data_IF_615775186321
#
_entry.id   IF_615775186321
#
_cell.length_a   1.000
_cell.length_b   1.000
_cell.length_c   1.000
_cell.angle_alpha   90.00
_cell.angle_beta   90.00
_cell.angle_gamma   90.00
#
_symmetry.space_group_name_H-M   'P 1'
#
loop_
_entity.id
_entity.type
_entity.pdbx_description
1 polymer ?
#
# COMPACT_ATOMS: atom_id res chain seq x y z
N UNK A 1 -17.93 14.78 -10.23
CA UNK A 1 -17.82 13.55 -9.49
C UNK A 1 -18.09 12.04 -9.92
N UNK A 2 -17.14 11.09 -10.43
CA UNK A 2 -17.73 9.93 -11.49
C UNK A 2 -18.56 9.81 -10.46
N UNK A 3 -18.65 9.48 -9.11
CA UNK A 3 -19.90 8.95 -8.04
C UNK A 3 -20.19 9.84 -7.03
N UNK A 4 -21.45 10.56 -7.91
CA UNK A 4 -21.93 11.43 -6.61
C UNK A 4 -23.18 10.84 -6.12
N UNK A 5 -23.06 11.73 -5.23
CA UNK A 5 -24.93 11.13 -3.78
C UNK A 5 -24.61 12.80 -3.47
N UNK A 6 -25.81 12.13 -2.49
CA UNK A 6 -27.04 13.79 -2.02
C UNK A 6 -26.18 14.04 -0.86
N UNK A 7 -25.93 15.35 -1.29
CA UNK A 7 -25.07 16.05 0.28
C UNK A 7 -26.01 16.49 1.20
N UNK A 8 -27.36 16.48 1.27
CA UNK A 8 -28.56 16.73 2.22
C UNK A 8 -28.68 15.26 3.34
N UNK A 9 -28.69 14.42 2.82
CA UNK A 9 -28.30 13.04 3.70
C UNK A 9 -27.13 13.06 4.12
N UNK A 10 -26.22 13.14 4.17
CA UNK A 10 -24.45 13.43 4.55
C UNK A 10 -24.65 14.14 5.31
N UNK A 11 -24.97 15.30 5.14
CA UNK A 11 -24.85 16.89 6.31
C UNK A 11 -25.73 16.84 7.65
N UNK A 12 -27.16 15.78 7.45
CA UNK A 12 -27.78 15.80 8.47
C UNK A 12 -27.63 14.34 9.44
N UNK A 13 -26.76 13.63 8.85
CA UNK A 13 -25.88 12.70 9.57
C UNK A 13 -25.01 13.17 10.09
N UNK A 14 -23.67 13.76 9.85
CA UNK A 14 -23.14 14.63 10.06
C UNK A 14 -23.08 15.43 11.28
N UNK A 15 -24.47 15.88 11.09
CA UNK A 15 -24.76 16.63 12.03
C UNK A 15 -24.74 16.30 13.66
N UNK A 16 -25.45 14.64 13.74
CA UNK A 16 -25.88 14.23 14.76
C UNK A 16 -24.24 13.28 15.08
N UNK A 17 -23.74 12.72 14.27
CA UNK A 17 -22.59 12.09 15.02
C UNK A 17 -20.95 12.63 14.64
N UNK A 18 -20.74 13.90 13.91
CA UNK A 18 -20.07 14.14 13.70
C UNK A 18 -19.41 15.31 14.72
N UNK A 19 -18.62 15.23 15.81
CA UNK A 19 -18.50 16.20 16.52
C UNK A 19 -17.61 17.42 16.17
N UNK A 20 -18.29 19.03 16.54
CA UNK A 20 -17.73 19.83 15.92
C UNK A 20 -17.97 19.94 14.45
N UNK A 21 -18.95 19.10 13.67
CA UNK A 21 -19.39 19.94 12.24
C UNK A 21 -20.18 20.68 12.51
N UNK A 22 -21.15 21.25 13.05
CA UNK A 22 -22.21 21.72 13.37
C UNK A 22 -23.17 22.51 12.39
N UNK A 23 -23.86 23.50 12.28
CA UNK A 23 -24.67 23.30 11.07
C UNK A 23 -24.38 24.38 10.14
N UNK A 24 -23.26 24.34 9.76
CA UNK A 24 -22.01 24.79 8.15
C UNK A 24 -22.95 23.95 7.08
N UNK A 25 -22.69 24.60 5.60
CA UNK A 25 -23.44 24.11 4.41
C UNK A 25 -21.92 23.10 4.22
N UNK A 26 -22.20 22.29 3.52
CA UNK A 26 -20.80 21.13 3.35
C UNK A 26 -20.77 21.28 1.70
N UNK A 27 -19.77 20.93 1.38
CA UNK A 27 -19.41 20.99 -0.15
C UNK A 27 -18.69 19.25 0.14
N UNK A 28 -18.28 18.70 -0.84
CA UNK A 28 -17.69 17.38 -1.68
C UNK A 28 -17.53 17.54 -3.13
N UNK A 29 -15.75 17.31 -2.76
CA UNK A 29 -15.14 17.37 -3.78
C UNK A 29 -14.32 16.48 -3.70
N UNK A 30 -14.46 15.21 -5.44
CA UNK A 30 -13.42 13.45 -5.56
C UNK A 30 -12.06 14.06 -5.40
N UNK A 31 -11.50 13.32 -5.16
CA UNK A 31 -9.88 13.40 -5.34
C UNK A 31 -10.00 12.25 -6.46
N UNK A 32 -8.72 12.93 -7.27
CA UNK A 32 -8.52 12.33 -8.78
C UNK A 32 -7.76 11.10 -8.68
N UNK A 33 -7.26 10.43 -7.68
CA UNK A 33 -6.94 9.16 -7.02
C UNK A 33 -7.47 8.34 -6.25
N UNK A 34 -7.80 6.93 -5.98
CA UNK A 34 -7.90 6.42 -4.99
C UNK A 34 -9.03 5.32 -6.37
N UNK A 35 -8.53 4.85 -7.11
CA UNK A 35 -9.53 3.80 -7.65
C UNK A 35 -9.87 3.02 -7.30
N UNK A 36 -9.97 2.05 -6.37
CA UNK A 36 -10.67 1.14 -5.19
C UNK A 36 -11.93 1.93 -4.54
N UNK A 37 -11.58 2.60 -3.32
CA UNK A 37 -12.29 3.45 -3.14
C UNK A 37 -12.87 4.67 -3.03
N UNK A 38 -13.95 5.49 -3.37
CA UNK A 38 -14.19 6.71 -3.61
C UNK A 38 -13.63 7.66 -2.35
N UNK A 39 -13.07 8.70 -2.70
CA UNK A 39 -12.46 9.42 -1.55
C UNK A 39 -13.02 10.74 -1.68
N UNK A 40 -13.58 11.17 -1.30
CA UNK A 40 -14.02 13.37 -1.10
C UNK A 40 -13.43 13.92 0.30
N UNK A 41 -13.17 14.99 -0.87
CA UNK A 41 -12.75 16.15 0.71
C UNK A 41 -14.50 16.64 0.68
N UNK A 42 -14.54 16.67 1.76
CA UNK A 42 -15.47 17.84 2.98
C UNK A 42 -14.63 18.44 3.46
N UNK A 43 -15.39 20.46 2.99
CA UNK A 43 -15.28 21.24 3.62
C UNK A 43 -16.72 21.87 4.19
N UNK A 44 -16.28 22.18 5.53
CA UNK A 44 -17.68 22.84 6.13
C UNK A 44 -17.00 24.16 6.61
N UNK A 45 -16.84 25.33 6.24
CA UNK A 45 -16.17 26.46 6.32
C UNK A 45 -15.26 26.58 6.63
N UNK A 46 -14.28 26.65 7.72
CA UNK A 46 -12.98 26.67 7.88
C UNK A 46 -12.59 24.95 8.11
N UNK A 47 -12.89 23.92 8.49
CA UNK A 47 -13.08 23.04 8.53
C UNK A 47 -13.02 21.98 7.21
N UNK A 48 -11.70 20.82 7.61
CA UNK A 48 -12.05 19.79 6.28
C UNK A 48 -11.45 18.57 6.98
N UNK A 49 -12.38 17.29 6.48
CA UNK A 49 -12.63 16.04 6.38
C UNK A 49 -12.45 15.28 5.19
N UNK A 50 -11.99 13.93 5.29
CA UNK A 50 -12.16 13.06 4.08
C UNK A 50 -12.86 12.31 4.42
N UNK A 51 -13.95 11.57 3.40
CA UNK A 51 -14.73 10.77 3.54
C UNK A 51 -14.08 9.82 2.42
N UNK A 52 -14.55 8.64 2.65
CA UNK A 52 -14.01 7.43 2.23
C UNK A 52 -15.32 6.25 2.17
N UNK A 53 -15.46 6.13 0.87
CA UNK A 53 -16.76 5.14 0.99
C UNK A 53 -16.59 3.72 -0.12
N UNK A 54 -17.47 2.68 0.55
CA UNK A 54 -16.84 1.49 -0.58
C UNK A 54 -17.62 2.15 -1.79
N UNK A 55 -17.40 1.68 -3.55
CA UNK A 55 -17.75 2.06 -4.63
C UNK A 55 -19.29 1.59 -4.43
N UNK A 56 -20.26 1.89 -5.08
CA UNK A 56 -21.53 1.28 -5.56
C UNK A 56 -21.78 0.61 -6.54
N UNK A 57 -22.55 -0.36 -6.16
CA UNK A 57 -23.26 -1.27 -6.81
C UNK A 57 -22.72 -2.81 -6.22
N UNK A 58 -22.95 -4.20 -6.95
CA UNK A 58 -22.20 -5.32 -6.45
C UNK A 58 -20.54 -5.47 -6.43
N UNK A 59 -20.41 -5.72 -5.32
CA UNK A 59 -19.32 -5.88 -4.85
C UNK A 59 -18.55 -7.43 -4.67
N UNK A 60 -17.78 -8.16 -5.04
CA UNK A 60 -17.31 -9.25 -4.59
C UNK A 60 -17.13 -8.95 -2.84
N UNK A 61 -17.28 -10.06 -2.06
CA UNK A 61 -17.58 -10.51 -0.76
C UNK A 61 -15.58 -10.03 -0.14
N UNK A 62 -15.49 -9.71 0.62
CA UNK A 62 -14.18 -8.76 1.34
C UNK A 62 -13.44 -7.73 0.23
N UNK A 63 -14.15 -7.36 -0.94
CA UNK A 63 -13.62 -6.20 -1.45
C UNK A 63 -13.59 -4.73 -1.28
N UNK A 64 -12.84 -4.21 -1.25
CA UNK A 64 -13.54 -2.48 -0.53
C UNK A 64 -13.73 -2.48 0.55
N UNK A 65 -13.40 -3.21 1.66
CA UNK A 65 -13.85 -3.57 3.41
C UNK A 65 -13.22 -2.06 3.78
N UNK A 66 -14.04 -0.48 3.84
CA UNK A 66 -13.20 0.51 4.55
C UNK A 66 -13.61 0.69 5.99
N UNK A 67 -14.40 -0.60 6.53
CA UNK A 67 -14.50 -1.14 8.02
C UNK A 67 -13.12 -1.85 8.07
N UNK A 68 -12.63 -2.13 7.45
CA UNK A 68 -11.03 -2.40 8.01
C UNK A 68 -10.25 -1.53 7.80
N UNK A 69 -10.32 -0.80 7.31
CA UNK A 69 -9.50 0.46 6.75
C UNK A 69 -10.04 1.67 8.19
N UNK A 70 -10.92 1.60 8.20
CA UNK A 70 -11.47 2.31 9.89
C UNK A 70 -10.91 1.42 10.64
N UNK A 71 -10.72 0.62 11.19
CA UNK A 71 -10.72 0.07 12.33
C UNK A 71 -9.05 -0.16 12.95
N UNK A 72 -8.24 -0.20 11.55
CA UNK A 72 -7.04 -0.43 11.73
C UNK A 72 -6.71 1.20 11.85
N UNK A 73 -6.52 2.16 11.46
CA UNK A 73 -6.64 3.40 11.97
C UNK A 73 -6.66 3.44 13.65
N UNK A 74 -8.40 3.01 13.60
CA UNK A 74 -8.48 4.12 14.86
C UNK A 74 -7.68 3.00 15.85
N UNK A 75 -7.17 1.63 15.90
CA UNK A 75 -6.48 0.85 16.54
C UNK A 75 -4.69 1.51 16.32
N UNK A 76 -4.25 1.92 15.51
CA UNK A 76 -3.18 2.66 15.73
C UNK A 76 -3.01 4.01 15.79
N UNK A 77 -4.04 4.60 16.11
CA UNK A 77 -3.85 6.08 16.97
C UNK A 77 -3.14 6.37 17.98
N UNK A 78 -2.90 5.93 18.44
CA UNK A 78 -2.23 5.41 20.19
C UNK A 78 -0.60 5.10 19.76
N UNK A 79 -0.32 4.50 18.69
CA UNK A 79 0.97 3.90 18.56
C UNK A 79 2.09 5.09 17.71
N UNK A 80 2.95 4.63 17.89
CA UNK A 80 3.86 5.19 17.06
C UNK A 80 3.75 5.65 15.02
N UNK A 81 3.00 5.03 14.59
CA UNK A 81 2.59 5.08 13.37
C UNK A 81 1.94 5.90 13.01
N UNK A 82 2.37 7.13 12.16
CA UNK A 82 1.03 8.26 11.73
C UNK A 82 -0.34 7.97 11.26
N UNK A 83 -1.17 8.06 11.48
CA UNK A 83 -2.55 7.85 10.94
C UNK A 83 -3.27 8.91 10.89
N UNK A 84 -4.52 8.88 9.76
CA UNK A 84 -5.28 10.02 10.02
C UNK A 84 -6.00 9.99 11.14
N UNK A 85 -6.75 10.82 11.86
CA UNK A 85 -7.43 10.50 12.92
C UNK A 85 -8.96 10.21 12.27
N UNK A 86 -9.19 8.60 12.52
CA UNK A 86 -11.13 8.50 12.41
C UNK A 86 -12.18 9.13 12.93
N UNK A 87 -13.03 9.67 12.76
CA UNK A 87 -13.86 10.15 13.83
C UNK A 87 -15.12 9.30 13.50
N UNK A 88 -16.02 8.64 12.02
CA UNK A 88 -17.06 7.79 12.05
C UNK A 88 -17.29 6.59 11.53
N UNK A 89 -17.84 5.62 11.74
CA UNK A 89 -17.94 4.44 10.41
C UNK A 89 -19.37 4.52 10.35
N UNK A 90 -19.78 4.64 9.30
CA UNK A 90 -21.54 4.49 8.92
C UNK A 90 -21.48 3.41 7.84
N UNK A 91 -22.97 2.42 8.33
CA UNK A 91 -22.76 1.46 7.80
C UNK A 91 -24.03 1.47 7.18
N UNK A 92 -24.84 2.58 6.66
CA UNK A 92 -26.46 2.74 6.64
C UNK A 92 -25.80 3.29 5.14
N UNK A 93 -26.25 2.85 4.16
CA UNK A 93 -26.36 2.41 2.93
C UNK A 93 -27.33 3.86 2.35
N UNK A 94 -28.36 4.16 3.20
CA UNK A 94 -29.34 5.18 3.16
C UNK A 94 -28.61 6.94 3.05
N UNK A 95 -27.44 6.90 3.37
CA UNK A 95 -26.57 8.17 3.57
C UNK A 95 -26.60 8.56 2.47
N UNK A 96 -25.42 7.73 2.25
CA UNK A 96 -24.81 8.21 0.86
C UNK A 96 -24.87 6.90 -0.32
N UNK A 97 -25.49 5.95 -0.11
CA UNK A 97 -25.45 4.60 -1.36
C UNK A 97 -24.32 3.79 -1.00
N UNK A 98 -23.36 3.36 -0.01
CA UNK A 98 -22.75 2.68 0.51
C UNK A 98 -22.02 2.68 1.80
N UNK A 99 -21.60 2.24 2.47
CA UNK A 99 -20.74 1.86 3.85
C UNK A 99 -19.96 3.31 3.61
N UNK A 100 -19.27 4.05 4.62
CA UNK A 100 -18.17 4.89 4.25
C UNK A 100 -17.77 5.38 5.97
N UNK A 101 -16.53 5.51 6.12
CA UNK A 101 -16.12 6.57 7.05
C UNK A 101 -15.68 8.05 7.15
N UNK A 102 -15.61 8.79 8.00
CA UNK A 102 -14.81 9.92 8.00
C UNK A 102 -13.86 10.08 8.80
N UNK A 103 -12.76 10.74 8.30
CA UNK A 103 -11.00 10.90 8.74
C UNK A 103 -11.06 12.51 8.65
N UNK A 104 -9.45 12.86 9.42
CA UNK A 104 -9.14 14.14 9.52
C UNK A 104 -8.57 14.46 8.05
N UNK A 105 -8.50 15.37 7.39
CA UNK A 105 -7.84 15.34 6.16
C UNK A 105 -6.93 16.04 6.82
N UNK A 106 -5.47 15.21 6.07
CA UNK A 106 -4.21 15.56 6.40
C UNK A 106 -3.33 16.69 5.19
N UNK A 107 -3.16 18.09 5.84
CA UNK A 107 -2.35 19.06 5.10
C UNK A 107 -0.97 18.10 4.67
N UNK A 108 -0.30 18.44 3.36
CA UNK A 108 1.18 17.69 3.64
C UNK A 108 1.48 17.23 1.99
N UNK A 109 2.65 16.90 1.62
CA UNK A 109 3.44 16.35 0.53
C UNK A 109 3.39 14.70 0.23
N UNK A 110 2.93 14.37 -0.56
CA UNK A 110 2.76 13.07 -0.97
C UNK A 110 3.84 13.07 -2.30
N UNK A 111 5.07 12.14 -2.75
CA UNK A 111 5.66 11.74 -3.63
C UNK A 111 5.08 10.69 -4.50
N UNK A 112 5.16 10.90 -5.22
CA UNK A 112 4.94 9.82 -6.76
C UNK A 112 6.35 9.12 -7.67
N UNK A 113 7.12 10.02 -7.36
CA UNK A 113 8.68 9.52 -8.17
C UNK A 113 9.58 9.08 -6.94
N UNK A 114 9.71 7.57 -6.99
CA UNK A 114 10.50 7.54 -5.60
C UNK A 114 12.36 8.44 -5.84
N UNK A 115 12.62 8.85 -6.70
CA UNK A 115 13.43 9.89 -7.21
C UNK A 115 13.63 11.29 -6.33
N UNK A 116 12.58 11.89 -5.71
CA UNK A 116 11.93 12.63 -5.23
C UNK A 116 12.89 14.02 -5.97
N UNK A 117 12.11 14.27 -7.11
CA UNK A 117 12.76 15.14 -8.16
C UNK A 117 12.73 16.54 -7.21
N UNK A 118 13.49 17.28 -7.43
CA UNK A 118 13.63 18.63 -7.32
C UNK A 118 13.87 18.92 -5.50
N UNK A 119 14.36 18.21 -5.15
CA UNK A 119 14.80 17.97 -3.55
C UNK A 119 16.54 17.95 -3.20
N UNK A 120 16.87 18.32 -2.23
CA UNK A 120 17.86 18.15 -1.91
C UNK A 120 18.91 16.65 -1.67
N UNK A 121 19.90 16.29 -1.81
CA UNK A 121 20.42 15.15 -0.99
C UNK A 121 19.96 15.07 0.17
N UNK A 122 20.22 15.88 1.19
CA UNK A 122 20.08 15.68 2.65
C UNK A 122 18.50 15.58 2.74
N UNK A 123 17.34 16.22 2.19
CA UNK A 123 16.31 16.16 2.44
C UNK A 123 15.64 14.50 1.31
N UNK A 124 16.15 14.07 0.81
CA UNK A 124 16.08 12.92 0.54
C UNK A 124 16.31 11.36 1.19
N UNK A 125 17.76 11.94 1.65
CA UNK A 125 18.32 10.94 2.77
C UNK A 125 17.11 11.15 4.09
N UNK A 126 16.78 11.91 4.52
CA UNK A 126 16.24 12.32 5.22
C UNK A 126 14.48 11.83 5.62
N UNK A 127 13.96 12.03 4.36
CA UNK A 127 12.82 11.55 3.96
C UNK A 127 12.64 9.95 3.49
N UNK A 128 13.80 9.39 3.27
CA UNK A 128 14.10 7.99 3.56
C UNK A 128 14.49 7.16 4.62
N UNK A 129 15.01 8.14 5.46
CA UNK A 129 15.09 7.60 6.85
C UNK A 129 14.16 8.02 7.28
N UNK A 130 13.10 9.01 7.57
CA UNK A 130 11.50 8.96 8.28
C UNK A 130 10.99 7.73 7.62
N UNK A 131 10.68 7.04 6.19
CA UNK A 131 9.92 6.08 5.78
C UNK A 131 10.20 4.95 6.40
N UNK A 132 11.71 4.77 6.37
CA UNK A 132 12.32 3.55 7.16
C UNK A 132 11.53 3.60 8.57
N UNK A 133 11.78 4.96 9.48
CA UNK A 133 11.37 4.85 10.37
C UNK A 133 9.89 4.13 10.70
N UNK A 134 8.97 4.66 10.11
CA UNK A 134 7.71 4.70 9.99
C UNK A 134 7.00 2.82 9.90
N UNK A 135 7.67 2.69 8.48
CA UNK A 135 7.75 1.10 8.50
C UNK A 135 8.39 0.09 8.96
N UNK A 136 8.79 0.38 10.24
CA UNK A 136 9.70 -0.38 11.57
C UNK A 136 8.61 -0.34 12.55
N UNK A 137 8.45 0.82 12.35
CA UNK A 137 7.51 1.57 13.80
C UNK A 137 5.92 0.45 13.60
N UNK A 138 5.44 0.31 12.25
CA UNK A 138 4.52 -0.57 11.65
C UNK A 138 4.46 -1.85 12.21
N UNK A 139 5.70 -2.34 11.96
CA UNK A 139 6.11 -4.13 12.16
C UNK A 139 6.05 -4.06 13.90
N UNK A 140 6.84 -3.06 14.53
CA UNK A 140 6.84 -3.11 16.30
C UNK A 140 5.23 -3.27 16.61
N UNK A 141 4.60 -3.17 15.76
CA UNK A 141 3.01 -2.69 16.62
C UNK A 141 2.29 -3.88 17.40
N UNK A 142 2.26 -4.24 18.67
CA UNK A 142 1.60 -5.00 19.48
C UNK A 142 0.12 -4.96 18.71
N UNK A 143 -0.08 -6.34 17.57
CA UNK A 143 -1.57 -5.98 17.40
C UNK A 143 -2.65 -6.88 18.14
N UNK A 144 -1.86 -7.39 19.32
CA UNK A 144 -2.72 -7.60 20.19
C UNK A 144 -3.38 -6.71 21.34
N UNK A 145 -2.24 -6.04 21.49
CA UNK A 145 -2.77 -4.97 22.77
C UNK A 145 -3.39 -3.97 22.05
N UNK A 146 -3.07 -3.60 20.75
CA UNK A 146 -4.08 -3.09 20.28
C UNK A 146 -5.61 -2.92 19.56
N UNK A 147 -5.94 -4.21 20.11
CA UNK A 147 -6.88 -5.13 19.66
C UNK A 147 -7.47 -5.52 18.38
N UNK A 148 -5.85 -5.61 17.45
CA UNK A 148 -6.26 -6.58 16.48
C UNK A 148 -5.79 -7.77 16.07
N UNK A 149 -5.86 -8.40 16.74
CA UNK A 149 -6.05 -10.08 16.87
C UNK A 149 -6.35 -10.86 15.77
N UNK A 150 -8.02 -10.40 16.34
CA UNK A 150 -8.44 -10.86 14.77
C UNK A 150 -8.66 -10.25 13.25
N UNK A 151 -8.04 -9.39 12.99
CA UNK A 151 -7.45 -8.28 12.08
C UNK A 151 -6.96 -9.42 10.72
N UNK A 152 -6.60 -10.14 11.08
CA UNK A 152 -5.99 -11.11 9.85
C UNK A 152 -5.63 -12.69 10.42
N UNK A 153 -5.38 -13.45 9.70
CA UNK A 153 -5.08 -15.52 9.90
C UNK A 153 -3.47 -14.94 10.41
N UNK A 154 -2.83 -15.11 11.87
CA UNK A 154 -1.79 -15.31 11.59
C UNK A 154 -0.99 -16.29 11.06
N UNK A 155 0.62 -16.90 10.78
CA UNK A 155 1.04 -17.81 10.02
C UNK A 155 0.67 -18.16 8.89
N UNK A 156 1.25 -18.65 7.96
CA UNK A 156 1.31 -19.47 6.54
C UNK A 156 1.12 -17.89 5.71
N UNK A 157 1.62 -16.87 5.97
CA UNK A 157 1.33 -15.45 5.34
C UNK A 157 1.89 -16.04 3.74
N UNK A 158 2.67 -16.22 3.18
CA UNK A 158 3.68 -16.21 2.39
C UNK A 158 3.24 -17.23 1.33
N UNK A 159 2.70 -18.60 2.10
CA UNK A 159 1.79 -19.69 1.24
C UNK A 159 0.48 -19.24 0.85
N UNK A 160 -0.22 -18.74 1.79
CA UNK A 160 -1.65 -18.35 1.05
C UNK A 160 -1.37 -17.26 -0.35
N UNK A 161 -0.34 -16.02 0.40
CA UNK A 161 -0.37 -15.15 -0.70
C UNK A 161 0.03 -16.04 -2.22
N UNK A 162 1.21 -17.17 -2.21
CA UNK A 162 1.87 -17.12 -3.44
C UNK A 162 0.42 -17.80 -3.92
N UNK A 163 -0.33 -19.02 -3.37
CA UNK A 163 -1.71 -19.63 -3.83
C UNK A 163 -2.41 -18.50 -4.53
N UNK A 164 -2.92 -17.72 -3.73
CA UNK A 164 -3.95 -16.55 -4.32
C UNK A 164 -3.52 -15.79 -5.16
N UNK A 165 -1.67 -15.60 -5.63
CA UNK A 165 -1.46 -14.49 -6.80
C UNK A 165 -1.21 -15.73 -8.27
N UNK A 166 -1.37 -16.84 -7.47
CA UNK A 166 -0.90 -17.69 -8.97
C UNK A 166 -2.61 -18.14 -9.26
N UNK A 167 -3.44 -18.00 -8.85
CA UNK A 167 -4.94 -18.02 -8.99
C UNK A 167 -5.00 -16.94 -9.65
N UNK A 168 -5.05 -15.36 -8.97
CA UNK A 168 -5.29 -14.55 -9.97
C UNK A 168 -4.54 -14.24 -11.01
N UNK A 169 -2.55 -14.75 -10.97
CA UNK A 169 -2.38 -14.78 -12.30
C UNK A 169 -2.72 -15.69 -13.48
N UNK A 170 -3.18 -16.58 -13.38
CA UNK A 170 -4.09 -17.88 -14.14
C UNK A 170 -5.26 -17.50 -14.54
N UNK A 171 -6.09 -16.59 -13.52
CA UNK A 171 -7.44 -16.58 -13.94
C UNK A 171 -7.66 -14.90 -15.25
N UNK A 172 -6.19 -13.88 -14.99
CA UNK A 172 -5.95 -13.14 -15.88
C UNK A 172 -5.22 -13.13 -16.89
N UNK A 173 -4.35 -14.40 -17.24
CA UNK A 173 -3.62 -14.66 -18.23
C UNK A 173 -4.08 -14.32 -19.27
N UNK A 174 -3.64 -13.72 -20.31
CA UNK A 174 -3.31 -13.82 -22.07
C UNK A 174 -2.51 -14.43 -22.51
N UNK A 175 -1.17 -14.10 -23.24
CA UNK A 175 0.15 -14.66 -23.41
C UNK A 175 0.87 -14.76 -21.86
N UNK A 176 1.63 -16.45 -22.59
CA UNK A 176 2.39 -17.42 -20.85
C UNK A 176 3.89 -16.43 -20.49
N UNK A 177 3.51 -15.52 -19.72
CA UNK A 177 4.87 -15.12 -19.09
C UNK A 177 6.02 -16.01 -18.52
N UNK A 178 6.88 -16.61 -19.23
CA UNK A 178 7.98 -17.88 -19.22
C UNK A 178 8.37 -17.59 -17.40
N UNK A 179 8.72 -16.41 -17.14
CA UNK A 179 9.58 -16.38 -15.89
C UNK A 179 8.50 -16.75 -14.83
N UNK A 180 6.83 -16.17 -15.05
CA UNK A 180 5.92 -16.41 -14.16
C UNK A 180 5.93 -17.62 -13.70
N UNK A 181 5.96 -18.43 -14.84
CA UNK A 181 5.43 -20.09 -14.82
C UNK A 181 7.37 -20.73 -13.75
N UNK A 182 8.39 -20.30 -14.23
CA UNK A 182 9.17 -20.64 -13.42
C UNK A 182 8.82 -20.11 -11.69
N UNK A 183 8.88 -18.89 -11.79
CA UNK A 183 7.96 -18.53 -9.98
C UNK A 183 7.36 -19.34 -9.57
N UNK A 184 6.06 -19.18 -10.17
CA UNK A 184 4.94 -20.45 -9.33
C UNK A 184 5.55 -21.51 -9.09
N UNK A 185 6.45 -21.79 -9.60
CA UNK A 185 7.61 -23.58 -9.23
C UNK A 185 8.25 -23.39 -8.20
N UNK A 186 9.26 -22.27 -8.50
CA UNK A 186 10.21 -22.02 -7.46
C UNK A 186 9.35 -21.50 -6.14
N UNK A 187 8.72 -20.96 -5.85
CA UNK A 187 8.30 -19.85 -5.23
C UNK A 187 7.58 -20.77 -3.84
N UNK A 188 6.76 -22.22 -3.85
CA UNK A 188 6.22 -22.70 -2.91
C UNK A 188 7.02 -23.58 -2.52
N UNK A 189 8.26 -24.28 -3.59
CA UNK A 189 8.97 -24.79 -2.87
C UNK A 189 10.63 -24.61 -2.05
N UNK A 190 10.71 -23.21 -1.77
CA UNK A 190 11.64 -22.50 -1.03
C UNK A 190 11.08 -21.01 -0.46
N UNK A 191 9.77 -21.21 0.39
CA UNK A 191 9.51 -20.57 1.32
C UNK A 191 10.14 -20.77 2.28
N UNK A 192 10.42 -19.50 3.23
CA UNK A 192 11.60 -19.97 4.33
C UNK A 192 10.78 -19.98 5.36
N UNK A 193 11.53 -21.02 6.52
CA UNK A 193 10.91 -21.21 7.57
C UNK A 193 10.38 -20.54 8.46
N UNK A 194 10.65 -19.19 8.36
CA UNK A 194 10.38 -18.32 9.63
C UNK A 194 9.14 -17.89 9.26
N UNK A 195 7.79 -17.75 10.08
CA UNK A 195 6.55 -17.70 9.84
C UNK A 195 6.21 -16.60 11.07
N UNK A 196 6.99 -15.46 10.83
CA UNK A 196 6.68 -14.27 11.58
C UNK A 196 5.49 -13.77 11.57
N UNK A 197 4.53 -13.18 12.93
CA UNK A 197 3.29 -12.28 12.22
C UNK A 197 3.43 -11.31 12.73
N UNK A 198 3.32 -9.71 12.01
CA UNK A 198 2.93 -8.41 12.40
C UNK A 198 1.88 -8.09 11.74
N UNK A 199 1.33 -6.93 12.19
CA UNK A 199 0.44 -5.75 11.34
C UNK A 199 1.54 -5.31 10.24
N UNK A 200 0.87 -5.76 8.86
CA UNK A 200 1.43 -5.24 7.78
C UNK A 200 0.48 -4.39 7.17
N UNK A 201 0.93 -3.24 6.22
CA UNK A 201 0.40 -2.54 5.31
C UNK A 201 -0.45 -3.01 3.70
N UNK A 202 0.49 -3.81 3.19
CA UNK A 202 0.54 -4.74 1.79
C UNK A 202 0.63 -4.12 0.89
N UNK A 203 0.95 -2.60 0.93
CA UNK A 203 1.09 -1.71 -0.11
C UNK A 203 1.80 -0.38 0.20
N UNK A 204 2.97 -0.54 1.58
CA UNK A 204 3.44 0.20 1.98
C UNK A 204 4.85 1.22 0.86
N UNK A 205 4.50 2.20 0.18
CA UNK A 205 4.66 2.85 -0.60
C UNK A 205 4.98 4.52 -0.79
N UNK A 206 6.02 4.97 -0.57
CA UNK A 206 6.18 6.50 -0.65
C UNK A 206 5.14 7.30 -1.08
N UNK A 207 4.25 6.96 -2.22
CA UNK A 207 2.76 7.55 -2.25
C UNK A 207 2.14 7.43 -1.45
N UNK A 208 1.75 6.34 -0.65
CA UNK A 208 1.00 6.32 0.42
C UNK A 208 1.20 6.98 1.50
N UNK A 209 2.05 8.13 1.43
CA UNK A 209 3.07 8.45 3.07
C UNK A 209 2.22 9.89 2.35
N UNK A 210 1.70 10.59 3.76
CA UNK A 210 1.25 12.21 3.75
C UNK A 210 2.63 12.79 4.56
N UNK A 211 3.82 13.64 4.16
CA UNK A 211 4.88 14.34 4.79
C UNK A 211 4.39 15.48 5.46
N UNK A 212 5.08 16.08 5.98
CA UNK A 212 4.93 17.48 6.68
C UNK A 212 5.22 18.44 5.49
N UNK A 213 4.60 19.55 5.50
CA UNK A 213 4.98 20.56 4.42
C UNK A 213 6.51 20.95 4.29
N UNK A 214 7.19 20.96 5.50
CA UNK A 214 8.57 21.34 4.98
C UNK A 214 9.35 20.60 5.55
N UNK A 215 8.92 19.72 6.78
CA UNK A 215 9.71 18.64 7.63
C UNK A 215 9.84 17.27 7.06
N UNK A 216 10.92 16.61 7.39
CA UNK A 216 10.77 15.09 6.27
C UNK A 216 10.33 14.06 7.07
N UNK A 217 9.25 14.70 8.28
CA UNK A 217 8.56 13.50 9.26
C UNK A 217 6.87 13.33 8.50
N UNK A 218 6.93 12.19 8.27
CA UNK A 218 5.51 11.45 8.01
C UNK A 218 4.02 11.58 8.97
N UNK A 219 3.34 12.32 8.44
CA UNK A 219 2.26 12.62 8.98
C UNK A 219 0.77 12.12 9.14
N UNK A 220 0.85 11.06 7.61
CA UNK A 220 0.25 9.89 7.74
C UNK A 220 0.27 8.98 6.63
N UNK A 221 -0.13 7.44 7.03
CA UNK A 221 0.36 6.58 6.39
C UNK A 221 -1.06 6.13 6.03
N UNK A 222 -1.57 6.28 4.43
CA UNK A 222 -2.61 6.01 3.81
C UNK A 222 -3.24 4.91 3.00
N UNK A 223 -4.39 4.56 2.81
CA UNK A 223 -4.38 3.17 2.02
C UNK A 223 -4.16 1.77 2.36
N UNK A 224 -4.94 1.78 3.80
CA UNK A 224 -4.97 0.32 4.34
C UNK A 224 -5.85 -0.33 4.40
N UNK A 225 -6.03 -0.83 2.65
CA UNK A 225 -7.37 -1.71 2.02
C UNK A 225 -6.84 -2.63 2.13
N UNK A 226 -5.37 -2.82 1.39
CA UNK A 226 -4.29 -4.74 1.55
C UNK A 226 -4.12 -4.84 3.22
N UNK A 227 -4.08 -3.91 4.35
CA UNK A 227 -3.58 -4.34 5.32
C UNK A 227 -4.18 -5.64 6.00
N UNK A 228 -3.29 -6.05 7.04
CA UNK A 228 -3.68 -7.43 7.53
C UNK A 228 -2.37 -7.67 8.80
N UNK A 229 -2.75 -8.92 9.22
CA UNK A 229 -1.83 -9.72 10.21
C UNK A 229 -0.93 -10.27 8.69
N UNK A 230 0.47 -10.70 8.78
CA UNK A 230 1.15 -10.83 7.85
C UNK A 230 2.26 -10.70 7.92
N UNK A 231 3.81 -11.31 7.13
CA UNK A 231 4.96 -11.23 7.49
C UNK A 231 5.78 -10.01 7.42
N UNK A 232 6.15 -9.09 8.30
CA UNK A 232 6.78 -8.01 7.81
C UNK A 232 8.24 -7.78 6.75
N UNK A 233 9.02 -9.09 6.79
CA UNK A 233 10.07 -9.07 5.49
C UNK A 233 8.66 -8.89 4.53
N UNK A 234 7.90 -9.93 4.21
CA UNK A 234 7.53 -9.63 3.43
C UNK A 234 7.12 -8.20 2.58
N UNK A 235 6.48 -7.35 3.78
CA UNK A 235 5.89 -6.04 3.81
C UNK A 235 7.01 -5.35 3.25
N UNK A 236 8.14 -5.09 3.89
CA UNK A 236 9.17 -4.54 3.88
C UNK A 236 9.88 -4.55 2.41
N UNK A 237 9.95 -5.95 2.00
CA UNK A 237 10.43 -6.39 0.68
C UNK A 237 9.53 -4.97 0.11
N UNK A 238 8.74 -5.50 0.17
CA UNK A 238 7.30 -4.94 -1.01
C UNK A 238 7.89 -2.71 -1.13
N UNK A 239 8.23 -2.38 -0.01
CA UNK A 239 8.46 -1.27 -0.18
C UNK A 239 9.87 -1.55 -0.94
N UNK A 240 10.77 -2.08 -0.67
CA UNK A 240 12.03 -2.46 -1.08
C UNK A 240 12.31 -2.47 -2.37
N UNK A 241 11.15 -3.18 -3.17
CA UNK A 241 11.22 -3.35 -4.61
C UNK A 241 12.04 -2.55 -5.47
N UNK A 242 11.80 -1.05 -5.15
CA UNK A 242 11.82 0.12 -6.21
C UNK A 242 13.32 0.39 -6.20
N UNK A 243 14.11 -0.35 -5.43
CA UNK A 243 15.89 -0.63 -5.47
C UNK A 243 15.89 -1.40 -6.35
N UNK A 244 15.20 -2.96 -6.56
CA UNK A 244 15.36 -3.65 -7.86
C UNK A 244 15.02 -3.37 -9.05
N UNK A 245 14.22 -2.56 -9.24
CA UNK A 245 13.66 -2.06 -10.70
C UNK A 245 14.10 -0.91 -11.42
N UNK A 246 14.06 -0.31 -12.67
CA UNK A 246 14.24 0.52 -13.30
C UNK A 246 13.04 1.37 -13.46
N UNK A 247 13.29 2.62 -13.35
CA UNK A 247 12.27 3.66 -14.21
C UNK A 247 11.20 3.31 -15.25
N UNK A 248 11.91 2.71 -15.82
CA UNK A 248 11.12 1.73 -17.04
C UNK A 248 10.17 0.47 -17.00
N UNK A 249 11.00 -0.29 -15.85
CA UNK A 249 10.27 -1.40 -15.68
C UNK A 249 8.68 -0.94 -14.38
N UNK A 250 9.40 -0.33 -13.34
CA UNK A 250 8.33 0.35 -12.16
C UNK A 250 8.42 1.20 -11.80
N UNK A 251 8.65 2.34 -11.81
CA UNK A 251 8.66 3.67 -10.73
C UNK A 251 10.06 3.14 -10.06
N UNK A 252 11.31 2.68 -10.46
CA UNK A 252 12.13 2.68 -9.51
C UNK A 252 13.49 3.03 -9.62
N UNK A 253 14.17 2.95 -8.82
CA UNK A 253 15.41 3.40 -8.26
C UNK A 253 16.77 2.85 -9.10
N UNK A 254 16.96 1.58 -9.34
CA UNK A 254 18.08 1.25 -10.37
C UNK A 254 18.49 2.03 -11.39
N UNK A 255 19.47 2.07 -11.48
CA UNK A 255 20.20 2.86 -12.61
C UNK A 255 20.40 4.26 -12.45
N UNK A 256 19.38 4.60 -11.29
CA UNK A 256 20.29 6.03 -10.70
C UNK A 256 21.95 5.73 -9.97
N UNK A 257 22.46 7.41 -10.04
CA UNK A 257 23.74 7.62 -8.91
C UNK A 257 22.72 8.18 -7.54
N UNK A 258 22.21 6.66 -6.68
CA UNK A 258 21.92 6.41 -5.61
C UNK A 258 22.60 7.66 -4.58
N UNK A 259 24.09 7.90 -4.65
CA UNK A 259 24.99 8.46 -3.69
C UNK A 259 24.46 10.30 -3.95
N UNK A 260 24.93 10.35 -5.34
CA UNK A 260 24.89 11.92 -6.08
C UNK A 260 23.07 12.34 -5.74
N UNK A 261 22.60 11.46 -5.59
CA UNK A 261 20.89 11.87 -4.96
C UNK A 261 20.80 11.86 -3.59
N UNK A 262 21.48 11.39 -2.59
CA UNK A 262 21.36 11.08 -1.35
C UNK A 262 20.82 10.29 -0.74
N UNK A 263 20.22 8.89 -2.00
CA UNK A 263 19.39 7.97 -1.41
C UNK A 263 20.12 6.97 -1.03
N UNK A 264 19.88 6.16 0.30
CA UNK A 264 20.13 5.10 1.00
C UNK A 264 20.67 3.71 -0.25
N UNK A 265 21.97 3.33 0.00
CA UNK A 265 21.68 2.05 -1.09
C UNK A 265 20.97 0.96 -0.38
N UNK A 266 20.68 -0.14 -0.83
CA UNK A 266 19.67 -0.63 -0.85
C UNK A 266 19.97 -1.24 1.12
N UNK A 267 21.25 -2.09 0.79
CA UNK A 267 22.12 -2.48 1.67
C UNK A 267 22.28 -1.56 3.23
N UNK A 268 21.97 0.05 3.05
CA UNK A 268 22.11 0.79 4.19
C UNK A 268 20.70 1.06 4.52
N UNK A 269 20.10 1.07 3.90
CA UNK A 269 18.41 0.89 4.17
C UNK A 269 18.03 -0.17 4.94
N UNK A 270 18.62 -1.58 4.60
CA UNK A 270 18.02 -2.74 5.33
C UNK A 270 18.68 -2.50 6.94
N UNK A 271 20.26 -2.11 6.54
CA UNK A 271 20.61 -2.05 7.78
C UNK A 271 19.87 -0.98 8.97
N UNK A 272 19.52 -0.18 8.52
CA UNK A 272 18.75 1.04 9.25
C UNK A 272 17.62 0.42 9.89
N UNK A 273 16.96 -0.77 8.81
CA UNK A 273 15.25 -1.15 9.05
C UNK A 273 15.72 -1.98 10.44
N UNK A 274 16.63 -2.98 9.83
CA UNK A 274 17.36 -4.37 11.00
C UNK A 274 17.99 -3.28 12.30
N UNK A 275 18.20 -2.03 12.61
CA UNK A 275 18.34 -1.78 13.83
C UNK A 275 17.16 -1.46 14.34
N UNK A 276 16.19 -0.63 13.73
CA UNK A 276 15.26 -0.61 14.22
C UNK A 276 14.05 -1.71 14.66
N UNK A 277 14.13 -2.83 14.36
CA UNK A 277 13.65 -3.77 14.41
C UNK A 277 14.23 -4.46 15.94
N UNK A 278 15.35 -4.76 16.03
CA UNK A 278 16.01 -5.10 16.60
C UNK A 278 16.94 -7.38 15.90
N UNK A 279 16.88 -6.51 14.39
CA UNK A 279 17.20 -7.59 14.41
C UNK A 279 18.92 -7.88 13.94
N UNK A 280 19.53 -8.83 13.35
CA UNK A 280 21.04 -8.90 13.11
C UNK A 280 21.05 -8.88 11.87
N UNK A 281 20.52 -9.58 10.81
CA UNK A 281 20.33 -9.56 9.53
C UNK A 281 18.83 -9.78 8.85
N UNK A 282 18.73 -9.83 7.51
CA UNK A 282 17.33 -10.36 7.18
C UNK A 282 17.55 -11.80 6.41
N UNK A 283 17.35 -12.47 6.47
CA UNK A 283 17.62 -13.99 5.95
C UNK A 283 16.39 -14.24 5.04
N UNK A 284 16.92 -15.11 4.02
CA UNK A 284 16.38 -15.22 2.72
C UNK A 284 15.72 -13.88 1.42
N UNK A 285 16.85 -12.43 2.03
CA UNK A 285 16.20 -11.71 1.73
C UNK A 285 15.64 -11.24 -0.23
N UNK A 286 16.25 -12.13 -0.85
CA UNK A 286 15.94 -12.35 -2.21
C UNK A 286 14.56 -13.29 -2.26
N UNK A 287 14.53 -14.54 -1.27
CA UNK A 287 13.47 -14.45 -1.95
C UNK A 287 11.95 -13.56 -1.92
N UNK A 288 12.13 -13.43 -0.67
CA UNK A 288 10.86 -11.80 0.11
C UNK A 288 11.03 -10.98 -1.47
N UNK A 289 12.02 -10.77 -2.30
CA UNK A 289 11.87 -9.50 -3.08
C UNK A 289 11.45 -10.32 -4.38
N UNK A 290 12.10 -11.35 -4.90
CA UNK A 290 11.42 -12.42 -5.78
C UNK A 290 9.95 -12.92 -5.71
N UNK A 291 9.24 -12.79 -4.40
CA UNK A 291 7.71 -12.89 -3.79
C UNK A 291 7.04 -11.87 -4.33
N UNK A 292 7.77 -10.66 -3.88
CA UNK A 292 6.91 -9.46 -3.98
C UNK A 292 6.95 -9.15 -5.80
N UNK A 293 7.96 -9.37 -6.39
CA UNK A 293 7.99 -8.91 -7.87
C UNK A 293 6.90 -9.90 -8.83
N UNK A 294 7.08 -11.38 -8.09
CA UNK A 294 5.91 -11.65 -8.28
C UNK A 294 4.49 -11.82 -8.33
N UNK A 295 4.40 -10.90 -7.57
CA UNK A 295 3.00 -10.34 -6.81
C UNK A 295 2.75 -8.84 -7.56
N UNK A 296 3.72 -8.35 -7.76
CA UNK A 296 3.42 -7.04 -8.39
C UNK A 296 2.84 -7.69 -10.03
N UNK A 297 3.85 -8.26 -10.54
CA UNK A 297 3.50 -8.89 -11.66
C UNK A 297 2.22 -9.40 -12.03
N UNK A 298 1.62 -10.13 -11.18
CA UNK A 298 0.41 -10.69 -11.38
C UNK A 298 -0.61 -9.92 -11.77
N UNK A 299 -0.55 -8.73 -10.10
CA UNK A 299 -1.34 -7.27 -10.44
C UNK A 299 -0.90 -6.34 -11.81
N UNK A 300 -0.08 -6.47 -12.12
CA UNK A 300 -0.21 -5.74 -13.34
C UNK A 300 -0.92 -6.98 -14.95
N UNK A 301 -1.02 -7.75 -14.73
CA UNK A 301 -1.45 -9.22 -15.14
C UNK A 301 -2.90 -8.94 -15.09
N UNK A 302 -3.46 -8.73 -14.31
CA UNK A 302 -4.66 -8.22 -14.17
C UNK A 302 -5.54 -6.79 -14.62
N UNK A 303 -4.06 -5.62 -14.71
CA UNK A 303 -4.98 -4.68 -14.97
C UNK A 303 -4.91 -4.80 -16.85
N UNK A 304 -3.87 -5.55 -17.16
CA UNK A 304 -3.90 -5.81 -18.80
C UNK A 304 -4.92 -6.28 -18.94
N UNK A 305 -5.39 -7.41 -18.48
CA UNK A 305 -6.67 -8.43 -18.75
C UNK A 305 -7.93 -7.70 -18.82
N UNK A 306 -7.93 -6.78 -17.77
CA UNK A 306 -9.10 -5.42 -17.87
C UNK A 306 -9.37 -4.84 -19.01
N UNK A 307 -7.91 -4.16 -18.87
CA UNK A 307 -8.08 -3.21 -20.38
C UNK A 307 -8.24 -3.60 -21.12
N UNK A 308 -7.55 -4.81 -21.78
CA UNK A 308 -7.95 -5.59 -23.02
C UNK A 308 -9.67 -6.24 -22.72
N UNK A 309 -10.10 -6.46 -22.23
CA UNK A 309 -11.73 -6.84 -21.96
C UNK A 309 -12.50 -5.40 -21.72
N UNK A 310 -11.97 -4.10 -22.11
CA UNK A 310 -12.68 -2.77 -21.91
C UNK A 310 -13.53 -2.72 -20.38
N UNK A 311 -13.40 -3.02 -19.40
CA UNK A 311 -13.34 -2.55 -17.95
C UNK A 311 -12.44 -1.91 -17.11
N UNK A 312 -10.77 -1.38 -17.60
CA UNK A 312 -9.91 -0.91 -17.38
C UNK A 312 -10.97 0.68 -16.66
N UNK A 313 -10.23 0.81 -15.43
CA UNK A 313 -10.23 2.17 -14.95
C UNK A 313 -9.59 3.70 -15.54
N UNK A 314 -8.54 3.33 -16.69
CA UNK A 314 -7.47 4.23 -17.65
C UNK A 314 -7.32 4.24 -18.43
N UNK A 315 -7.19 4.98 -19.41
CA UNK A 315 -6.97 5.27 -20.90
C UNK A 315 -5.09 4.13 -20.78
N UNK A 316 -4.24 4.42 -19.51
CA UNK A 316 -3.10 4.05 -19.77
C UNK A 316 -2.70 2.64 -18.98
N UNK A 317 -3.72 1.77 -18.85
CA UNK A 317 -3.96 0.26 -18.20
C UNK A 317 -3.32 -0.36 -18.90
N UNK A 318 -3.58 -0.53 -20.17
CA UNK A 318 -2.96 -1.14 -20.83
C UNK A 318 -1.29 -1.29 -21.07
N UNK A 319 -0.44 -0.62 -21.22
CA UNK A 319 0.67 0.58 -21.17
C UNK A 319 0.99 -0.08 -19.85
N UNK A 320 0.95 -0.13 -18.32
CA UNK A 320 0.78 -0.22 -16.99
C UNK A 320 1.12 -1.74 -17.07
N UNK A 321 -0.14 -2.12 -17.44
CA UNK A 321 -0.40 -4.00 -17.42
C UNK A 321 0.81 -4.35 -18.34
N UNK A 322 1.39 -4.12 -19.44
CA UNK A 322 1.87 -4.78 -20.45
C UNK A 322 3.70 -5.00 -19.47
N UNK A 323 3.73 -4.25 -18.06
CA UNK A 323 4.95 -4.30 -17.71
C UNK A 323 5.29 -5.30 -16.71
N UNK A 324 3.95 -6.31 -16.87
CA UNK A 324 3.95 -7.64 -16.34
C UNK A 324 4.65 -8.36 -16.89
N UNK A 325 5.28 -8.75 -17.89
CA UNK A 325 6.87 -9.48 -18.47
C UNK A 325 7.93 -9.16 -18.01
N UNK A 326 8.72 -7.67 -18.53
CA UNK A 326 9.42 -7.00 -17.46
C UNK A 326 9.41 -7.19 -15.85
N UNK A 327 8.33 -7.45 -15.32
CA UNK A 327 8.73 -7.37 -13.60
C UNK A 327 8.59 -9.00 -13.32
N UNK A 328 8.05 -9.74 -14.04
CA UNK A 328 8.45 -11.40 -13.53
C UNK A 328 10.07 -11.90 -14.27
N UNK A 329 10.51 -11.17 -15.22
CA UNK A 329 11.73 -11.05 -15.40
C UNK A 329 13.28 -11.01 -13.75
N UNK A 330 12.24 -9.51 -13.52
CA UNK A 330 13.18 -9.01 -12.54
C UNK A 330 13.07 -9.80 -11.20
N UNK A 331 11.81 -10.52 -10.92
CA UNK A 331 11.61 -11.34 -9.88
C UNK A 331 12.72 -12.38 -10.12
N UNK A 332 12.62 -13.36 -11.40
CA UNK A 332 13.18 -14.48 -11.94
C UNK A 332 14.90 -13.90 -11.62
N UNK A 333 15.04 -12.77 -12.03
CA UNK A 333 16.57 -12.44 -11.40
C UNK A 333 17.34 -12.23 -9.79
N UNK A 334 16.25 -12.37 -9.09
CA UNK A 334 16.56 -12.43 -7.75
C UNK A 334 16.80 -13.85 -7.64
N UNK A 335 16.12 -15.28 -7.79
CA UNK A 335 16.15 -16.36 -7.81
C UNK A 335 17.74 -16.75 -8.28
N UNK A 336 17.81 -16.40 -9.73
CA UNK A 336 19.07 -16.72 -9.98
C UNK A 336 20.57 -16.01 -9.48
N UNK A 337 20.80 -15.05 -9.07
CA UNK A 337 21.61 -14.53 -7.92
C UNK A 337 21.81 -14.93 -6.58
N UNK A 338 20.20 -15.55 -5.83
CA UNK A 338 20.56 -16.72 -4.82
C UNK A 338 21.15 -17.71 -4.93
N UNK A 339 20.98 -18.44 -6.27
CA UNK A 339 21.75 -19.67 -6.38
C UNK A 339 23.48 -19.78 -6.66
N UNK A 340 23.74 -18.48 -7.53
CA UNK A 340 24.93 -18.20 -7.46
C UNK A 340 25.91 -17.61 -6.34
N UNK A 341 25.10 -17.28 -5.29
CA UNK A 341 25.96 -16.81 -3.96
C UNK A 341 25.97 -18.46 -3.56
N UNK A 342 24.92 -19.31 -3.64
CA UNK A 342 24.67 -20.84 -2.96
C UNK A 342 25.91 -21.93 -3.59
N UNK A 343 26.20 -21.38 -4.52
CA UNK A 343 27.31 -22.45 -5.14
C UNK A 343 28.45 -22.02 -5.64
#
# INVERSE_FOLDING_TARGET
MRHPFALEPLAAYLRKNLPGFGDKEITASQFSGGESNPTYLLEAGDRRWVLRRKPPGVLLPSAHAVDREFRVMAALRQSEVPVPRVHLLCEDDSVVGSAFFVMDYVEGRSFWDPSLPGMTADERGAIYDETNRVIAALHGVDYEAVSLAGYGRPGQYLKRQIERWTRQYRASATDGIPAMERLIEWLPAHVPEDDETSLVHGDFRIDNLIFHPTEPRVLAVLDWELSTLGHPLADFAYHCMTWRVTPSEFRGLKGHDLAALGIPHEDAYVRAYCKRTGRSSLPDWDYYMAFNLFRMAAILQGILHRALHGSAASAEAEQTGRLAGPIAEAGWRQVTKRQEIAS
#
